data_IF_290942646731
#
_entry.id   IF_290942646731
#
_cell.length_a   1.000
_cell.length_b   1.000
_cell.length_c   1.000
_cell.angle_alpha   90.00
_cell.angle_beta   90.00
_cell.angle_gamma   90.00
#
_symmetry.space_group_name_H-M   'P 1'
#
loop_
_entity.id
_entity.type
_entity.pdbx_description
1 polymer ?
#
# COMPACT_ATOMS: atom_id res chain seq x y z
N UNK A 1 13.74 22.47 -10.37
CA UNK A 1 12.92 21.97 -9.25
C UNK A 1 12.98 20.78 -8.54
N UNK A 2 13.35 20.72 -7.85
CA UNK A 2 13.19 19.26 -7.03
C UNK A 2 11.63 18.73 -7.64
N UNK A 3 11.55 17.72 -8.20
CA UNK A 3 10.21 16.77 -8.48
C UNK A 3 9.91 16.21 -6.76
N UNK A 4 9.03 17.09 -5.92
CA UNK A 4 8.51 16.60 -4.53
C UNK A 4 7.81 15.34 -5.30
N UNK A 5 7.44 14.91 -4.02
CA UNK A 5 6.47 13.88 -3.87
C UNK A 5 5.80 14.28 -5.04
N UNK A 6 5.08 13.22 -5.78
CA UNK A 6 4.01 13.46 -7.24
C UNK A 6 2.50 13.50 -6.47
N UNK A 7 2.18 13.68 -5.12
CA UNK A 7 0.96 13.96 -4.39
C UNK A 7 1.64 14.81 -2.78
N UNK A 8 0.56 15.55 -2.52
CA UNK A 8 0.81 15.76 -1.12
C UNK A 8 1.27 15.24 -0.38
N UNK A 9 2.35 15.71 0.39
CA UNK A 9 2.72 15.07 1.95
C UNK A 9 1.61 14.90 2.83
N UNK A 10 0.97 15.20 3.29
CA UNK A 10 -0.47 15.28 3.41
C UNK A 10 -1.36 13.89 3.21
N UNK A 11 -1.24 13.41 2.14
CA UNK A 11 -1.90 12.12 1.58
C UNK A 11 -0.86 11.28 1.76
N UNK A 12 0.33 11.18 2.04
CA UNK A 12 1.34 10.04 2.03
C UNK A 12 1.16 9.44 4.01
N UNK A 13 1.19 10.94 4.70
CA UNK A 13 1.77 10.91 6.44
C UNK A 13 0.51 11.39 7.18
N UNK A 14 -0.67 11.03 6.69
CA UNK A 14 -2.19 11.66 7.02
C UNK A 14 -2.51 10.25 8.28
N UNK A 15 -1.83 10.82 9.57
CA UNK A 15 -3.13 10.00 10.46
C UNK A 15 -3.73 10.11 10.97
N UNK A 16 -4.52 10.82 11.08
CA UNK A 16 -5.56 11.58 11.02
C UNK A 16 -6.65 12.04 9.90
N UNK A 17 -5.65 12.41 8.33
CA UNK A 17 -6.20 12.36 7.39
C UNK A 17 -7.19 11.53 6.69
N UNK A 18 -8.50 12.23 6.03
CA UNK A 18 -9.43 11.54 5.68
C UNK A 18 -8.85 10.91 4.59
N UNK A 19 -8.57 9.61 4.28
CA UNK A 19 -8.36 8.47 2.96
C UNK A 19 -9.72 8.55 2.02
N UNK A 20 -9.05 9.28 0.66
CA UNK A 20 -10.95 9.04 -0.34
C UNK A 20 -10.33 8.31 -1.49
N UNK A 21 -11.05 7.88 -2.40
CA UNK A 21 -10.81 6.59 -3.37
C UNK A 21 -9.56 7.38 -4.33
N UNK A 22 -9.29 8.34 -4.62
CA UNK A 22 -8.07 8.55 -5.78
C UNK A 22 -6.93 8.42 -4.51
N UNK A 23 -6.73 8.80 -3.13
CA UNK A 23 -5.71 8.68 -2.61
C UNK A 23 -5.36 7.04 -2.26
N UNK A 24 -6.76 6.27 -1.85
CA UNK A 24 -6.35 4.93 -1.99
C UNK A 24 -5.70 4.45 -2.76
N UNK A 25 -5.90 4.84 -4.26
CA UNK A 25 -5.70 3.90 -5.35
C UNK A 25 -4.25 4.48 -5.55
N UNK A 26 -3.96 5.38 -5.17
CA UNK A 26 -2.57 5.95 -5.37
C UNK A 26 -1.80 5.32 -4.75
N UNK A 27 -2.07 5.39 -3.38
CA UNK A 27 -0.82 4.36 -2.27
C UNK A 27 -0.97 3.43 -3.07
N UNK A 28 -2.33 2.61 -3.26
CA UNK A 28 -2.15 1.15 -3.75
C UNK A 28 -0.94 0.72 -4.91
N UNK A 29 -1.38 1.92 -5.48
CA UNK A 29 -0.25 1.99 -6.95
C UNK A 29 1.46 1.98 -6.44
N UNK A 30 1.25 3.07 -5.42
CA UNK A 30 2.64 3.00 -5.10
C UNK A 30 3.29 1.78 -4.43
N UNK A 31 2.55 1.39 -3.37
CA UNK A 31 3.15 0.24 -2.76
C UNK A 31 2.97 -1.30 -3.53
N UNK A 32 2.29 -1.45 -4.44
CA UNK A 32 2.61 -2.18 -5.56
C UNK A 32 3.75 -2.37 -6.41
N UNK A 33 4.08 -1.01 -6.73
CA UNK A 33 5.13 -0.52 -7.86
C UNK A 33 6.77 -0.13 -7.19
N UNK A 34 6.58 -0.12 -5.52
CA UNK A 34 7.71 0.36 -4.94
C UNK A 34 8.45 -1.25 -4.39
N UNK A 35 6.91 -1.72 -3.69
CA UNK A 35 7.40 -3.73 -3.57
C UNK A 35 8.21 -4.15 -4.62
N UNK A 36 7.80 -4.13 -5.77
CA UNK A 36 8.13 -4.90 -6.88
C UNK A 36 9.11 -4.32 -7.55
N UNK A 37 9.41 -3.45 -7.40
CA UNK A 37 10.82 -2.76 -7.38
C UNK A 37 12.01 -3.22 -6.65
N UNK A 38 11.68 -3.51 -5.38
CA UNK A 38 12.21 -4.08 -4.40
C UNK A 38 12.38 -5.76 -4.46
N UNK A 39 11.74 -6.01 -4.46
CA UNK A 39 11.66 -7.63 -4.99
C UNK A 39 12.82 -7.97 -6.07
N UNK A 40 12.57 -7.50 -7.56
CA UNK A 40 13.99 -7.41 -8.23
C UNK A 40 15.30 -6.61 -7.95
N UNK A 41 15.29 -5.65 -6.66
CA UNK A 41 16.89 -4.98 -6.40
C UNK A 41 17.55 -6.11 -5.70
N UNK A 42 16.41 -6.92 -4.62
CA UNK A 42 17.56 -7.34 -3.51
C UNK A 42 18.04 -8.41 -4.04
N UNK A 43 19.06 -9.05 -3.44
CA UNK A 43 20.00 -9.44 -3.44
C UNK A 43 20.05 -11.03 -2.59
N UNK A 44 18.95 -10.92 -1.62
CA UNK A 44 18.54 -12.00 -0.88
C UNK A 44 17.62 -12.30 -0.85
N UNK A 45 17.73 -13.89 -0.97
CA UNK A 45 16.99 -14.93 -1.34
C UNK A 45 15.19 -14.62 -0.55
N UNK A 46 15.51 -14.67 0.67
CA UNK A 46 14.70 -14.83 1.67
C UNK A 46 13.88 -13.50 1.74
N UNK A 47 14.79 -11.92 1.10
CA UNK A 47 13.85 -11.04 1.15
C UNK A 47 13.44 -10.70 -0.33
N UNK A 48 13.79 -11.41 -1.85
CA UNK A 48 13.09 -11.45 -2.71
C UNK A 48 11.60 -12.03 -2.72
N UNK A 49 11.37 -13.83 -1.91
CA UNK A 49 10.22 -13.97 -1.49
C UNK A 49 9.18 -13.51 -0.60
N UNK A 50 9.69 -12.92 0.29
CA UNK A 50 9.15 -11.86 1.34
C UNK A 50 8.36 -10.87 -0.11
N UNK A 51 9.10 -10.35 -0.36
CA UNK A 51 8.52 -9.33 -1.16
C UNK A 51 7.62 -9.36 -2.33
N UNK A 52 8.18 -10.81 -2.71
CA UNK A 52 7.58 -11.05 -3.69
C UNK A 52 5.82 -11.57 -3.65
N UNK A 53 5.46 -11.87 -2.03
CA UNK A 53 4.39 -12.22 -1.91
C UNK A 53 3.51 -11.05 -1.72
N UNK A 54 4.71 -10.26 -0.66
CA UNK A 54 3.19 -9.14 -0.46
C UNK A 54 3.07 -7.92 -1.43
N UNK A 55 4.10 -7.47 -2.79
CA UNK A 55 3.79 -6.84 -3.84
C UNK A 55 2.60 -7.83 -4.74
N UNK A 56 2.84 -9.21 -4.68
CA UNK A 56 1.61 -9.92 -5.20
C UNK A 56 0.29 -9.93 -5.12
N UNK A 57 0.10 -9.71 -3.36
CA UNK A 57 -1.13 -9.67 -2.52
C UNK A 57 -2.07 -7.98 -2.71
N UNK A 58 -0.76 -7.14 -2.96
CA UNK A 58 -1.48 -5.68 -3.15
C UNK A 58 -1.64 -5.55 -4.28
N UNK A 59 -1.19 -6.09 -5.61
CA UNK A 59 -1.67 -6.27 -6.90
C UNK A 59 -3.13 -6.84 -6.79
N UNK A 60 -3.37 -7.89 -6.30
CA UNK A 60 -4.77 -8.57 -6.03
C UNK A 60 -5.87 -7.83 -5.84
N UNK A 61 -5.63 -7.33 -4.52
CA UNK A 61 -6.16 -6.49 -3.87
C UNK A 61 -6.58 -4.83 -4.31
N UNK A 62 -5.84 -4.55 -4.84
CA UNK A 62 -5.69 -3.20 -5.78
C UNK A 62 -7.25 -3.08 -5.84
N UNK A 63 -7.54 -3.48 -7.26
CA UNK A 63 -8.44 -3.70 -8.57
C UNK A 63 -9.91 -4.51 -7.55
N UNK A 64 -9.85 -4.66 -6.31
CA UNK A 64 -10.68 -4.98 -5.78
C UNK A 64 -11.55 -3.99 -4.64
N UNK A 65 -10.34 -3.12 -4.51
CA UNK A 65 -10.63 -2.33 -3.56
C UNK A 65 -11.76 -0.76 -3.81
N UNK A 66 -10.83 -0.73 -5.36
CA UNK A 66 -10.89 0.17 -5.97
C UNK A 66 -12.41 0.05 -6.35
N UNK A 67 -13.11 -0.98 -7.26
CA UNK A 67 -13.96 -1.19 -7.51
C UNK A 67 -15.14 -1.37 -6.35
N UNK A 68 -14.49 -2.23 -5.20
CA UNK A 68 -16.26 -1.51 -4.15
C UNK A 68 -15.98 -0.48 -3.67
N UNK A 69 -14.98 0.49 -3.42
CA UNK A 69 -15.48 1.73 -3.23
C UNK A 69 -16.02 2.58 -4.29
N UNK A 70 -15.85 2.33 -5.69
CA UNK A 70 -16.65 2.82 -6.48
C UNK A 70 -18.37 2.38 -6.37
N UNK A 71 -18.29 0.71 -6.66
CA UNK A 71 -19.50 0.21 -6.11
C UNK A 71 -20.07 0.81 -5.08
N UNK A 72 -20.12 1.42 -3.83
CA UNK A 72 -20.61 1.84 -2.55
C UNK A 72 -20.93 3.48 -3.19
N UNK A 73 -19.89 4.13 -3.41
CA UNK A 73 -20.09 5.74 -3.70
C UNK A 73 -20.78 6.31 -5.27
N UNK A 74 -20.73 4.74 -6.19
CA UNK A 74 -21.48 5.53 -7.40
C UNK A 74 -20.76 6.55 -8.26
N UNK A 75 -19.06 6.58 -7.71
CA UNK A 75 -18.27 7.61 -8.22
C UNK A 75 -17.13 6.88 -9.07
N UNK A 76 -16.55 7.40 -9.86
CA UNK A 76 -15.09 6.82 -10.34
C UNK A 76 -13.96 7.30 -10.13
N UNK A 77 -12.67 6.80 -10.17
CA UNK A 77 -11.58 7.28 -10.41
C UNK A 77 -11.28 8.61 -11.17
N UNK A 78 -10.34 9.30 -10.72
CA UNK A 78 -9.91 10.45 -11.35
C UNK A 78 -8.03 10.08 -11.67
N UNK A 79 -7.44 10.39 -12.86
CA UNK A 79 -5.94 9.83 -12.85
C UNK A 79 -5.11 10.34 -11.84
N UNK A 80 -4.87 9.86 -11.01
CA UNK A 80 -3.54 10.91 -10.23
C UNK A 80 -2.31 10.31 -10.28
N UNK A 81 -1.39 11.71 -9.92
CA UNK A 81 0.19 11.16 -10.09
C UNK A 81 0.21 9.89 -9.32
N UNK A 82 1.78 9.11 -9.33
CA UNK A 82 1.85 8.14 -8.06
C UNK A 82 3.43 8.64 -7.54
N UNK A 83 3.76 8.25 -6.56
CA UNK A 83 4.43 8.45 -5.69
C UNK A 83 6.04 7.92 -6.07
N UNK A 84 6.84 8.82 -6.57
CA UNK A 84 8.48 8.55 -7.67
C UNK A 84 8.84 7.01 -6.34
N UNK A 85 9.09 6.11 -7.44
CA UNK A 85 9.52 4.91 -6.93
C UNK A 85 11.30 5.20 -6.99
N UNK A 86 11.57 4.66 -5.76
CA UNK A 86 13.02 4.70 -5.64
C UNK A 86 13.69 3.10 -5.31
N UNK A 87 15.37 3.45 -5.77
CA UNK A 87 15.92 1.95 -5.93
C UNK A 87 16.34 1.62 -4.44
N UNK A 88 16.32 0.23 -4.34
CA UNK A 88 16.75 -0.01 -3.03
C UNK A 88 17.71 0.30 -2.33
N UNK A 89 17.97 0.34 -0.95
CA UNK A 89 18.60 0.59 -0.39
C UNK A 89 18.56 -0.22 1.41
N UNK A 90 19.56 -0.91 1.29
CA UNK A 90 19.62 -1.64 3.48
C UNK A 90 18.16 -1.28 3.92
N UNK A 91 17.50 -1.85 4.65
CA UNK A 91 16.81 -1.76 5.60
C UNK A 91 15.53 -0.90 4.86
N UNK A 92 15.45 -1.00 3.80
CA UNK A 92 14.45 -0.04 2.92
C UNK A 92 13.16 -1.08 2.40
N UNK A 93 13.13 -2.29 2.25
CA UNK A 93 11.86 -3.49 2.59
C UNK A 93 11.55 -3.52 3.47
N UNK A 94 11.84 -3.36 4.68
CA UNK A 94 11.64 -3.07 5.86
C UNK A 94 10.20 -2.03 6.14
N UNK A 95 10.94 -1.01 6.08
CA UNK A 95 10.57 0.59 6.13
C UNK A 95 8.98 0.50 5.48
N UNK A 96 9.62 0.05 3.88
CA UNK A 96 8.23 -0.18 3.00
C UNK A 96 7.19 -0.96 3.51
N UNK A 97 7.14 -1.87 4.10
CA UNK A 97 6.19 -2.93 4.50
C UNK A 97 5.58 -2.31 5.42
N UNK A 98 6.74 -1.37 6.40
CA UNK A 98 5.74 -1.02 7.91
C UNK A 98 4.71 0.03 7.53
N UNK A 99 5.40 1.01 6.51
CA UNK A 99 4.39 1.84 5.68
C UNK A 99 3.14 1.78 5.02
N UNK A 100 3.31 0.02 4.50
CA UNK A 100 2.01 -0.55 4.09
C UNK A 100 1.19 -0.93 4.96
N UNK A 101 1.77 -1.47 6.24
CA UNK A 101 0.86 -1.68 7.64
C UNK A 101 0.14 -0.71 7.84
N UNK A 102 1.17 0.74 8.61
CA UNK A 102 -0.03 1.94 8.42
C UNK A 102 -1.19 2.08 7.78
N UNK A 103 -0.90 1.91 6.16
CA UNK A 103 -1.91 2.34 5.52
C UNK A 103 -3.09 1.51 5.15
N UNK A 104 -2.50 0.34 5.38
CA UNK A 104 -3.62 -0.57 6.24
C UNK A 104 -4.97 -0.39 6.96
N UNK A 105 -3.97 0.37 8.44
CA UNK A 105 -4.84 0.50 9.33
C UNK A 105 -5.54 1.76 9.03
N UNK A 106 -5.20 2.79 7.69
CA UNK A 106 -6.19 3.99 7.63
C UNK A 106 -6.94 3.51 6.78
N UNK A 107 -6.75 2.25 5.96
CA UNK A 107 -8.03 1.55 5.11
C UNK A 107 -9.15 1.38 5.89
N UNK A 108 -8.31 0.46 6.72
CA UNK A 108 -9.81 0.24 8.06
C UNK A 108 -10.18 0.82 8.35
N UNK A 109 -9.78 1.77 8.82
CA UNK A 109 -10.63 3.21 9.82
C UNK A 109 -11.17 3.97 8.19
N UNK A 110 -11.10 4.24 7.69
CA UNK A 110 -11.97 4.43 6.42
C UNK A 110 -13.45 3.79 6.05
N UNK A 111 -12.89 2.32 5.73
CA UNK A 111 -14.17 1.37 5.83
C UNK A 111 -14.84 1.28 6.75
N UNK A 112 -14.32 1.39 8.48
CA UNK A 112 -15.35 1.82 9.45
C UNK A 112 -16.13 2.88 9.42
N UNK A 113 -15.50 4.00 9.14
CA UNK A 113 -16.40 5.63 9.03
C UNK A 113 -17.52 5.56 7.87
N UNK A 114 -17.08 4.66 6.83
CA UNK A 114 -18.25 4.99 5.65
C UNK A 114 -18.96 3.77 5.72
N UNK A 115 -19.22 3.22 6.61
CA UNK A 115 -19.94 1.82 6.65
C UNK A 115 -19.88 0.99 5.70
N UNK A 116 -18.43 0.38 5.57
CA UNK A 116 -17.63 -0.04 4.36
C UNK A 116 -17.29 -1.72 4.98
N UNK A 117 -17.76 -2.35 5.64
CA UNK A 117 -17.77 -3.59 6.22
C UNK A 117 -16.65 -4.21 5.32
N UNK A 118 -16.91 -4.82 4.03
CA UNK A 118 -15.83 -5.35 3.07
C UNK A 118 -14.81 -4.87 3.03
N UNK A 119 -14.99 -3.56 2.94
CA UNK A 119 -13.17 -2.45 3.38
C UNK A 119 -12.64 -3.05 4.24
N UNK A 120 -13.26 -3.20 5.08
CA UNK A 120 -12.65 -2.95 6.81
C UNK A 120 -11.68 -4.51 7.04
N UNK A 121 -12.73 -5.37 6.37
CA UNK A 121 -12.23 -6.57 6.23
C UNK A 121 -11.07 -7.12 5.85
N UNK A 122 -10.96 -6.81 4.50
CA UNK A 122 -9.72 -6.66 3.28
C UNK A 122 -8.40 -5.74 3.99
N UNK A 123 -8.86 -4.71 4.95
CA UNK A 123 -7.55 -4.02 5.38
C UNK A 123 -7.31 -4.83 6.75
N UNK A 124 -7.89 -5.55 7.25
CA UNK A 124 -7.28 -6.24 8.64
C UNK A 124 -7.13 -7.05 7.92
N UNK A 125 -6.92 -7.91 6.71
CA UNK A 125 -6.14 -8.65 6.28
C UNK A 125 -4.86 -8.49 5.76
N UNK A 126 -4.84 -7.69 5.01
CA UNK A 126 -3.55 -6.89 4.45
C UNK A 126 -2.74 -6.32 5.58
N UNK A 127 -3.18 -5.77 6.50
CA UNK A 127 -2.69 -5.23 7.65
C UNK A 127 -1.89 -6.76 8.51
N UNK A 128 -2.48 -7.90 8.42
CA UNK A 128 -1.87 -9.32 8.67
C UNK A 128 -0.96 -9.65 7.83
N UNK A 129 -0.90 -9.45 6.49
CA UNK A 129 -0.19 -9.80 5.46
C UNK A 129 0.87 -9.21 5.79
N UNK A 130 0.92 -7.75 5.90
CA UNK A 130 2.32 -7.03 6.16
C UNK A 130 3.09 -7.69 7.21
N UNK A 131 2.17 -7.99 8.61
CA UNK A 131 2.97 -8.03 9.72
C UNK A 131 3.68 -9.67 9.54
N UNK A 132 3.11 -10.37 8.54
CA UNK A 132 3.72 -12.01 8.60
C UNK A 132 4.74 -11.56 7.14
N UNK A 133 5.27 -10.44 6.62
CA UNK A 133 5.89 -9.75 5.70
C UNK A 133 7.18 -9.42 6.66
N UNK A 134 6.85 -8.47 7.34
CA UNK A 134 7.61 -7.86 8.67
C UNK A 134 8.63 -9.17 8.89
N UNK A 135 7.62 -10.62 9.63
CA UNK A 135 8.76 -11.45 10.09
C UNK A 135 9.62 -12.39 9.07
N UNK A 136 8.78 -12.43 7.69
CA UNK A 136 9.95 -12.99 7.00
C UNK A 136 10.97 -12.02 6.35
N UNK A 137 10.93 -10.88 6.85
CA UNK A 137 12.03 -10.59 6.52
C UNK A 137 13.01 -10.73 7.27
N UNK A 138 12.88 -10.50 8.71
CA UNK A 138 13.58 -11.13 9.92
C UNK A 138 14.86 -12.70 8.58
N UNK A 139 14.25 -13.62 8.36
CA UNK A 139 14.78 -14.71 7.84
C UNK A 139 16.10 -14.45 6.79
N UNK A 140 16.91 -15.53 6.83
CA UNK A 140 17.97 -15.27 5.93
C UNK A 140 18.21 -16.06 4.86
#
# INVERSE_FOLDING_TARGET
MAIKSLFPQEMLNSSGGELNLDSIKAKLNYFELQLHELHWQTRGFAEHEALGKIYDKVFDLKDEIVEKIMGYTGTRTKAMPVQQIKDYTPGMAEQVVRELKTFAKQLENFGESNDMPDIENIAQGLSGDAAQTLYRLTLS
#
